data_IF_753726691885
#
_entry.id   IF_753726691885
#
_cell.length_a   1.000
_cell.length_b   1.000
_cell.length_c   1.000
_cell.angle_alpha   90.00
_cell.angle_beta   90.00
_cell.angle_gamma   90.00
#
_symmetry.space_group_name_H-M   'P 1'
#
loop_
_entity.id
_entity.type
_entity.pdbx_description
1 polymer ?
#
# COMPACT_ATOMS: atom_id res chain seq x y z
N UNK A 1 8.76 -26.52 12.33
CA UNK A 1 8.25 -25.38 12.08
C UNK A 1 9.38 -24.73 11.24
N UNK A 2 10.98 -25.14 11.28
CA UNK A 2 11.74 -25.13 10.34
C UNK A 2 11.53 -25.07 8.02
N UNK A 3 10.78 -26.30 8.03
CA UNK A 3 10.46 -26.29 6.63
C UNK A 3 9.67 -25.01 6.32
N UNK A 4 8.67 -24.92 6.99
CA UNK A 4 7.58 -24.11 6.13
C UNK A 4 8.41 -22.65 6.72
N UNK A 5 8.98 -22.14 7.50
CA UNK A 5 9.75 -20.78 7.39
C UNK A 5 10.82 -20.48 6.16
N UNK A 6 11.30 -21.59 5.51
CA UNK A 6 12.41 -21.96 4.84
C UNK A 6 11.94 -22.09 3.13
N UNK A 7 10.43 -21.95 3.22
CA UNK A 7 9.72 -21.83 1.82
C UNK A 7 9.54 -20.40 1.69
N UNK A 8 10.02 -20.12 0.43
CA UNK A 8 9.81 -18.45 -0.37
C UNK A 8 8.66 -18.25 -0.48
N UNK A 9 7.67 -19.25 -1.01
CA UNK A 9 6.39 -18.88 -1.18
C UNK A 9 5.22 -18.95 0.06
N UNK A 10 6.10 -19.69 0.92
CA UNK A 10 5.15 -19.00 2.45
C UNK A 10 5.55 -17.64 3.06
N UNK A 11 6.80 -17.41 2.69
CA UNK A 11 7.13 -16.18 3.34
C UNK A 11 6.69 -15.27 2.46
N UNK A 12 6.63 -15.11 1.53
CA UNK A 12 5.61 -14.11 0.50
C UNK A 12 3.79 -14.25 0.73
N UNK A 13 3.79 -15.60 1.07
CA UNK A 13 2.05 -15.22 1.23
C UNK A 13 1.98 -14.78 2.76
N UNK A 14 2.69 -14.67 3.42
CA UNK A 14 2.58 -14.23 4.85
C UNK A 14 2.80 -12.84 4.97
N UNK A 15 3.82 -11.96 4.31
CA UNK A 15 3.74 -11.09 3.64
C UNK A 15 2.67 -10.09 3.07
N UNK A 16 2.20 -11.07 2.14
CA UNK A 16 0.70 -10.12 1.73
C UNK A 16 -0.51 -10.57 2.43
N UNK A 17 -0.64 -11.15 3.53
CA UNK A 17 -1.64 -11.57 4.74
C UNK A 17 -1.18 -10.14 5.14
N UNK A 18 0.34 -10.23 5.85
CA UNK A 18 -0.18 -8.39 6.62
C UNK A 18 -0.21 -7.64 6.14
N UNK A 19 -0.43 -7.19 4.52
CA UNK A 19 -0.14 -6.38 3.81
C UNK A 19 -2.02 -6.01 3.22
N UNK A 20 -2.71 -7.19 3.65
CA UNK A 20 -4.15 -6.85 3.32
C UNK A 20 -4.36 -6.41 5.09
N UNK A 21 -3.86 -6.83 6.05
CA UNK A 21 -4.39 -6.50 7.07
C UNK A 21 -4.20 -4.78 7.40
N UNK A 22 -3.01 -4.30 7.09
CA UNK A 22 -2.93 -2.73 7.01
C UNK A 22 -3.29 -2.09 5.96
N UNK A 23 -4.25 -2.57 4.65
CA UNK A 23 -4.54 -2.13 3.81
C UNK A 23 -5.38 -0.61 4.20
N UNK A 24 -6.58 -0.90 5.21
CA UNK A 24 -7.31 -0.01 5.26
C UNK A 24 -6.97 1.00 6.12
N UNK A 25 -5.95 1.28 6.51
CA UNK A 25 -5.37 2.04 7.70
C UNK A 25 -5.35 3.66 6.65
N UNK A 26 -5.33 3.21 5.54
CA UNK A 26 -5.14 4.46 3.85
C UNK A 26 -6.62 4.23 3.72
N UNK A 27 -6.64 3.52 3.34
CA UNK A 27 -7.95 2.97 2.03
C UNK A 27 -9.20 3.18 2.91
N UNK A 28 -9.41 2.76 4.03
CA UNK A 28 -10.39 3.10 5.21
C UNK A 28 -10.41 4.37 5.54
N UNK A 29 -9.68 5.43 5.77
CA UNK A 29 -10.01 6.17 6.48
C UNK A 29 -11.29 7.37 6.20
N UNK A 30 -11.50 7.27 4.59
CA UNK A 30 -12.96 8.14 4.56
C UNK A 30 -13.77 7.24 4.96
N UNK A 31 -14.17 6.51 5.28
CA UNK A 31 -14.84 5.86 5.94
C UNK A 31 -15.04 6.52 7.37
N UNK A 32 -14.51 7.24 8.24
CA UNK A 32 -14.25 7.40 9.51
C UNK A 32 -14.44 9.15 9.63
N UNK A 33 -13.93 9.59 8.62
CA UNK A 33 -14.57 11.14 8.60
C UNK A 33 -15.79 11.47 9.00
N UNK A 34 -16.34 11.32 8.07
CA UNK A 34 -17.95 11.44 8.20
C UNK A 34 -18.59 11.67 9.98
N UNK A 35 -18.42 10.59 10.23
CA UNK A 35 -19.12 9.69 11.45
C UNK A 35 -18.04 10.48 12.57
N UNK A 36 -17.39 10.68 12.41
CA UNK A 36 -15.87 11.51 13.32
C UNK A 36 -16.13 13.03 13.28
N UNK A 37 -16.85 13.92 11.99
CA UNK A 37 -17.52 15.48 12.04
C UNK A 37 -18.41 15.24 12.42
N UNK A 38 -19.39 14.90 12.70
CA UNK A 38 -20.64 14.68 13.04
C UNK A 38 -20.59 14.19 14.91
N UNK A 39 -20.16 13.45 14.99
CA UNK A 39 -19.96 13.32 16.01
C UNK A 39 -19.62 13.77 17.27
N UNK A 40 -18.11 14.89 17.19
CA UNK A 40 -16.89 15.39 17.37
C UNK A 40 -17.02 16.91 17.82
N UNK A 41 -18.36 17.42 16.29
CA UNK A 41 -17.95 18.79 15.71
C UNK A 41 -16.24 19.08 14.84
N UNK A 42 -15.65 18.36 14.50
CA UNK A 42 -14.28 18.31 14.51
C UNK A 42 -14.74 19.18 12.84
N UNK A 43 -13.79 20.20 12.34
CA UNK A 43 -13.78 20.25 10.62
C UNK A 43 -13.48 18.76 9.92
N UNK A 44 -13.84 18.99 8.80
CA UNK A 44 -13.37 18.04 8.26
C UNK A 44 -11.49 17.94 7.63
N UNK A 45 -10.82 19.27 7.41
CA UNK A 45 -9.92 19.70 7.48
C UNK A 45 -9.10 18.89 8.92
N UNK A 46 -9.37 19.24 10.00
CA UNK A 46 -8.90 18.58 10.89
C UNK A 46 -8.38 17.35 11.28
N UNK A 47 -9.14 16.91 10.80
CA UNK A 47 -9.58 15.09 10.87
C UNK A 47 -8.65 14.82 9.57
N UNK A 48 -8.40 15.22 8.03
CA UNK A 48 -7.80 14.64 7.07
C UNK A 48 -6.25 15.47 7.48
N UNK A 49 -5.90 16.31 8.44
CA UNK A 49 -4.89 16.62 8.75
C UNK A 49 -4.71 15.23 9.60
N UNK A 50 -4.86 14.40 10.51
CA UNK A 50 -4.25 12.82 11.05
C UNK A 50 -4.30 11.99 9.98
N UNK A 51 -4.63 12.11 8.81
CA UNK A 51 -4.56 11.28 7.98
C UNK A 51 -3.09 11.97 6.64
N UNK A 52 -2.89 12.94 7.21
CA UNK A 52 -1.37 13.30 6.16
C UNK A 52 -0.28 13.16 7.36
N UNK A 53 -0.46 13.26 8.86
CA UNK A 53 0.14 12.57 9.74
C UNK A 53 0.66 11.29 9.63
N UNK A 54 -0.26 10.30 9.33
CA UNK A 54 -0.51 8.80 9.31
C UNK A 54 0.45 8.68 7.63
N UNK A 55 0.39 9.20 6.68
CA UNK A 55 1.14 8.95 5.78
C UNK A 55 2.14 9.45 5.20
N UNK A 56 2.69 10.66 6.44
CA UNK A 56 3.93 11.10 6.38
C UNK A 56 4.81 9.92 7.00
N UNK A 57 4.30 9.85 8.26
CA UNK A 57 5.22 8.64 9.18
C UNK A 57 5.21 7.13 8.37
N UNK A 58 4.35 6.75 7.85
CA UNK A 58 4.21 5.62 6.89
C UNK A 58 5.17 6.18 5.74
N UNK A 59 5.66 6.75 4.65
CA UNK A 59 6.21 6.98 4.09
C UNK A 59 8.07 7.26 4.66
N UNK A 60 8.15 8.52 5.30
CA UNK A 60 9.00 8.71 5.77
C UNK A 60 10.25 8.18 7.09
N UNK A 61 9.58 6.98 7.82
CA UNK A 61 10.02 6.33 8.72
C UNK A 61 11.02 5.21 8.10
N UNK A 62 10.37 4.57 6.55
CA UNK A 62 10.08 3.72 5.83
C UNK A 62 11.76 3.41 5.70
N UNK A 63 12.58 4.18 5.32
CA UNK A 63 13.90 3.74 5.39
C UNK A 63 15.10 3.57 6.43
N UNK A 64 14.90 4.64 8.30
CA UNK A 64 14.39 3.60 9.47
C UNK A 64 14.19 2.37 9.67
N UNK A 65 13.01 2.42 9.10
CA UNK A 65 12.32 0.66 9.49
C UNK A 65 13.34 -0.42 8.53
N UNK A 66 13.82 -0.29 7.33
CA UNK A 66 14.74 -0.91 6.64
C UNK A 66 15.81 -1.13 7.48
N UNK A 67 16.41 0.02 7.88
CA UNK A 67 17.85 -0.16 8.46
C UNK A 67 17.55 -0.72 9.81
N UNK A 68 16.57 -0.47 10.71
CA UNK A 68 16.62 -1.60 11.85
C UNK A 68 16.65 -2.88 11.56
N UNK A 69 15.60 -3.16 10.09
CA UNK A 69 15.58 -4.68 10.23
C UNK A 69 17.03 -5.72 9.91
N UNK A 70 17.48 -4.44 8.96
CA UNK A 70 19.26 -4.91 8.20
C UNK A 70 19.90 -5.38 9.68
N UNK A 71 19.97 -3.88 10.40
CA UNK A 71 20.84 -4.23 11.63
C UNK A 71 20.64 -5.28 12.51
N UNK A 72 19.09 -5.85 12.90
CA UNK A 72 18.96 -6.96 13.45
C UNK A 72 18.68 -8.10 12.63
N UNK A 73 19.47 -8.48 11.93
CA UNK A 73 19.49 -9.36 11.07
C UNK A 73 18.55 -10.35 10.37
N UNK A 74 18.88 -10.78 9.28
CA UNK A 74 17.57 -11.63 8.70
C UNK A 74 16.94 -12.31 9.62
N UNK A 75 17.12 -13.29 10.66
CA UNK A 75 16.35 -14.22 11.05
C UNK A 75 15.32 -13.05 12.30
N UNK A 76 16.03 -12.11 13.22
CA UNK A 76 15.08 -11.50 13.83
C UNK A 76 14.65 -10.06 13.22
N UNK A 77 15.40 -9.35 12.66
CA UNK A 77 14.50 -8.18 11.83
C UNK A 77 13.14 -7.89 11.55
N UNK A 78 13.03 -9.01 10.67
CA UNK A 78 11.38 -8.95 9.73
C UNK A 78 10.72 -8.98 10.82
N UNK A 79 11.00 -10.17 12.03
CA UNK A 79 9.55 -10.55 13.14
C UNK A 79 9.69 -9.30 14.03
N UNK A 80 10.95 -9.06 14.59
CA UNK A 80 10.42 -7.52 15.52
C UNK A 80 9.93 -6.43 15.11
N UNK A 81 10.17 -6.16 13.62
CA UNK A 81 9.98 -4.70 13.35
C UNK A 81 8.09 -4.65 12.42
N UNK A 82 8.07 -6.36 12.20
CA UNK A 82 6.56 -6.18 11.73
C UNK A 82 6.02 -6.37 13.38
N UNK A 83 6.53 -7.04 14.22
CA UNK A 83 5.61 -7.76 15.40
C UNK A 83 5.40 -5.96 16.19
N UNK A 84 6.12 -5.00 16.36
CA UNK A 84 6.26 -3.71 16.66
C UNK A 84 5.24 -2.91 16.27
N UNK A 85 5.16 -2.69 14.55
CA UNK A 85 4.42 -2.40 13.49
C UNK A 85 2.87 -2.81 14.15
N UNK A 86 2.68 -3.98 14.06
CA UNK A 86 1.33 -4.94 14.22
C UNK A 86 0.90 -4.06 15.89
N UNK A 87 1.65 -3.93 16.87
CA UNK A 87 1.62 -3.62 18.28
C UNK A 87 1.09 -1.98 17.99
N UNK A 88 1.97 -1.22 17.35
CA UNK A 88 1.74 0.03 17.09
C UNK A 88 0.40 0.56 16.05
N UNK A 89 0.45 -0.57 15.57
CA UNK A 89 -1.19 -0.20 14.82
C UNK A 89 -2.26 -0.86 15.65
N UNK A 90 -2.10 -1.52 16.52
CA UNK A 90 -3.46 -2.12 17.17
C UNK A 90 -3.33 -0.27 18.23
N UNK A 91 -2.47 -0.09 19.14
CA UNK A 91 -2.41 1.04 20.04
C UNK A 91 -2.82 2.46 19.38
N UNK A 92 -2.54 2.59 17.96
CA UNK A 92 -2.99 4.03 17.57
C UNK A 92 -4.39 3.89 17.20
N UNK A 93 -4.26 2.72 16.18
CA UNK A 93 -6.40 2.65 16.14
C UNK A 93 -7.66 2.45 17.87
N UNK A 94 -6.77 1.83 18.51
CA UNK A 94 -7.62 2.26 20.17
C UNK A 94 -7.43 2.97 20.47
N UNK A 95 -6.11 3.85 20.67
CA UNK A 95 -6.37 5.44 20.87
C UNK A 95 -7.28 6.40 20.20
N UNK A 96 -7.15 6.37 18.77
CA UNK A 96 -8.44 6.79 18.31
C UNK A 96 -9.85 6.49 18.36
N UNK A 97 -9.94 5.54 18.75
CA UNK A 97 -11.18 4.99 19.59
C UNK A 97 -12.25 5.27 20.34
N UNK A 98 -10.81 6.24 21.06
CA UNK A 98 -10.97 6.43 22.56
C UNK A 98 -10.93 8.25 21.99
N UNK A 99 -10.36 8.52 21.25
CA UNK A 99 -9.91 10.38 20.66
C UNK A 99 -11.58 11.04 21.34
N UNK A 100 -11.02 12.15 22.36
CA UNK A 100 -11.86 12.95 22.47
C UNK A 100 -11.16 14.58 22.23
N UNK A 101 -9.86 14.47 21.79
CA UNK A 101 -9.53 15.16 21.10
C UNK A 101 -9.05 15.35 19.60
N UNK A 102 -8.51 16.39 19.04
CA UNK A 102 -7.78 16.36 17.73
C UNK A 102 -6.22 15.68 18.47
N UNK A 103 -5.36 15.97 19.29
CA UNK A 103 -4.42 15.98 19.78
C UNK A 103 -3.85 14.66 19.66
N UNK A 104 -5.16 13.97 20.58
CA UNK A 104 -5.02 11.89 20.69
C UNK A 104 -5.08 11.66 19.40
N UNK A 105 -6.05 12.02 18.22
CA UNK A 105 -6.59 11.34 17.00
C UNK A 105 -5.20 11.33 16.33
N UNK A 106 -4.36 12.80 16.19
CA UNK A 106 -2.76 12.72 15.62
C UNK A 106 -2.30 11.93 16.30
N UNK A 107 -2.22 11.84 17.43
CA UNK A 107 -1.38 10.55 17.87
C UNK A 107 -1.14 9.56 17.60
N UNK A 108 -2.78 8.49 17.75
CA UNK A 108 -2.84 7.79 17.17
C UNK A 108 -2.64 7.81 15.54
N UNK A 109 -2.99 8.60 14.84
CA UNK A 109 -2.93 8.46 13.44
C UNK A 109 -0.96 8.00 12.94
N UNK A 110 -0.37 9.08 14.12
CA UNK A 110 0.86 8.82 13.96
C UNK A 110 1.74 7.71 14.34
N UNK A 111 1.01 6.94 15.38
CA UNK A 111 1.18 5.46 15.62
C UNK A 111 1.27 4.31 15.00
N UNK A 112 0.08 4.64 14.32
CA UNK A 112 -0.41 3.85 13.09
C UNK A 112 0.40 4.01 11.46
N UNK A 113 0.59 5.42 11.58
CA UNK A 113 1.85 5.80 10.03
C UNK A 113 2.93 5.01 10.39
N UNK A 114 3.46 5.13 11.63
CA UNK A 114 4.90 4.62 12.09
C UNK A 114 4.97 2.73 11.94
N UNK A 115 3.79 2.09 12.72
CA UNK A 115 3.51 1.11 12.59
C UNK A 115 2.73 0.31 11.30
N UNK A 116 2.30 1.00 10.27
CA UNK A 116 1.86 0.51 8.87
C UNK A 116 3.51 0.89 7.92
N UNK A 117 3.85 1.74 8.26
CA UNK A 117 5.12 1.60 7.35
C UNK A 117 6.16 1.04 7.72
N UNK A 118 6.38 0.60 9.05
CA UNK A 118 7.41 -0.90 9.10
C UNK A 118 6.86 -2.15 8.68
N UNK A 119 5.68 -2.16 8.76
CA UNK A 119 4.61 -3.75 8.00
C UNK A 119 5.32 -3.57 6.46
N UNK A 120 5.01 -2.77 6.17
CA UNK A 120 5.21 -2.22 4.42
C UNK A 120 6.83 -2.37 3.68
N UNK A 121 7.25 -1.81 4.09
CA UNK A 121 8.55 -1.49 4.20
C UNK A 121 9.55 -3.28 4.15
N UNK A 122 9.13 -3.59 5.71
CA UNK A 122 9.57 -5.35 6.28
C UNK A 122 8.51 -6.32 5.00
N UNK A 123 7.59 -6.18 4.82
CA UNK A 123 6.95 -7.19 3.58
C UNK A 123 7.65 -6.99 2.28
N UNK A 124 7.79 -5.77 2.01
CA UNK A 124 8.03 -5.61 0.63
C UNK A 124 9.90 -5.70 0.61
N UNK A 125 10.45 -5.52 1.16
CA UNK A 125 12.05 -5.57 1.40
C UNK A 125 12.52 -7.37 1.25
N UNK A 126 11.67 -7.63 1.83
CA UNK A 126 11.26 -9.42 2.59
C UNK A 126 11.23 -9.91 1.06
N UNK A 127 9.94 -9.53 0.40
CA UNK A 127 9.92 -10.32 -0.90
C UNK A 127 10.93 -10.19 -2.06
N UNK A 128 11.89 -8.98 -2.17
CA UNK A 128 12.66 -9.00 -2.70
C UNK A 128 13.95 -9.62 -2.79
N UNK A 129 14.00 -10.01 -1.34
CA UNK A 129 14.85 -10.66 -1.02
C UNK A 129 14.66 -12.25 -1.06
N UNK A 130 13.38 -12.62 -0.89
CA UNK A 130 13.44 -13.96 -1.36
C UNK A 130 13.22 -14.56 -3.00
N UNK A 131 12.97 -13.60 -3.79
CA UNK A 131 12.72 -13.72 -5.35
C UNK A 131 13.38 -13.25 -6.10
N UNK A 132 14.49 -13.43 -5.75
CA UNK A 132 15.90 -12.62 -6.70
C UNK A 132 15.84 -12.99 -8.40
N UNK A 133 15.19 -13.94 -8.38
CA UNK A 133 14.84 -14.55 -9.74
C UNK A 133 13.61 -13.41 -10.52
N UNK A 134 12.65 -13.40 -9.45
CA UNK A 134 11.56 -12.58 -10.13
C UNK A 134 11.04 -11.61 -9.05
N UNK A 135 11.78 -10.69 -8.87
CA UNK A 135 11.58 -9.03 -7.70
C UNK A 135 10.21 -8.20 -8.12
N UNK A 136 10.23 -7.89 -9.53
CA UNK A 136 9.18 -7.70 -9.72
C UNK A 136 7.81 -7.83 -9.98
N UNK A 137 7.42 -9.28 -9.71
CA UNK A 137 6.07 -10.19 -9.67
C UNK A 137 6.08 -10.23 -7.98
N UNK A 138 7.24 -10.48 -7.49
CA UNK A 138 7.05 -10.55 -5.29
C UNK A 138 6.05 -9.35 -5.26
N UNK A 139 7.37 -8.15 -5.83
CA UNK A 139 6.76 -7.07 -4.95
C UNK A 139 5.37 -6.51 -5.40
N UNK A 140 4.98 -6.85 -6.69
CA UNK A 140 3.87 -6.57 -7.43
C UNK A 140 2.90 -7.53 -6.26
N UNK A 141 3.12 -8.77 -6.74
CA UNK A 141 1.91 -9.12 -5.16
C UNK A 141 2.13 -8.58 -4.03
N UNK A 142 3.26 -8.19 -3.21
CA UNK A 142 2.92 -7.93 -2.13
C UNK A 142 2.27 -6.64 -2.31
N UNK A 143 2.22 -5.72 -2.83
CA UNK A 143 1.58 -4.45 -3.19
C UNK A 143 0.26 -4.46 -3.40
N UNK A 144 0.24 -5.85 -3.97
CA UNK A 144 -1.40 -6.03 -4.59
C UNK A 144 -2.05 -6.61 -3.03
N UNK A 145 -1.48 -7.29 -2.52
CA UNK A 145 -2.48 -7.57 -1.07
C UNK A 145 -2.30 -6.14 -0.31
N UNK A 146 -1.95 -5.22 -0.51
CA UNK A 146 -2.08 -3.94 0.60
C UNK A 146 -3.33 -3.41 -0.56
N UNK A 147 -3.29 -3.23 -2.03
CA UNK A 147 -5.00 -2.55 -2.72
C UNK A 147 -5.93 -3.69 -2.34
N UNK A 148 -5.76 -5.12 -2.69
CA UNK A 148 -6.87 -5.64 -2.34
C UNK A 148 -7.38 -5.80 -1.08
N UNK A 149 -6.96 -5.48 0.18
CA UNK A 149 -7.02 -5.61 1.84
C UNK A 149 -8.14 -4.73 1.95
N UNK A 150 -7.81 -3.27 1.45
CA UNK A 150 -8.70 -2.63 1.72
C UNK A 150 -10.47 -2.59 0.90
N UNK A 151 -10.84 -3.52 -0.26
CA UNK A 151 -11.68 -3.93 -0.66
C UNK A 151 -12.44 -4.88 -0.12
N UNK A 152 -11.64 -6.32 0.91
CA UNK A 152 -11.97 -6.98 1.61
C UNK A 152 -12.46 -6.32 3.36
N UNK A 153 -12.08 -4.93 3.45
CA UNK A 153 -12.66 -5.05 5.21
C UNK A 153 -13.39 -3.73 4.86
N UNK A 154 -13.31 -3.09 3.77
CA UNK A 154 -14.37 -1.40 3.72
C UNK A 154 -15.91 -2.08 4.04
N UNK A 155 -16.65 -2.93 3.83
CA UNK A 155 -17.62 -3.83 3.79
C UNK A 155 -17.85 -3.63 5.31
N UNK A 156 -17.28 -4.80 6.28
CA UNK A 156 -17.44 -4.96 7.73
C UNK A 156 -16.78 -3.87 8.29
N UNK A 157 -16.01 -2.98 8.03
CA UNK A 157 -15.19 -1.81 8.84
C UNK A 157 -17.12 -0.70 8.64
N UNK A 158 -17.59 -0.47 7.49
CA UNK A 158 -18.60 0.25 7.08
C UNK A 158 -20.14 -0.36 7.85
N UNK A 159 -20.49 -1.62 8.05
CA UNK A 159 -21.17 -2.52 8.97
C UNK A 159 -20.80 -2.06 10.24
N UNK A 160 -19.80 -2.30 10.93
CA UNK A 160 -19.25 -1.91 12.56
C UNK A 160 -19.52 -0.14 12.26
N UNK A 161 -19.46 0.34 11.90
CA UNK A 161 -19.19 2.23 12.08
C UNK A 161 -21.12 2.15 11.96
N UNK A 162 -22.25 1.00 11.01
CA UNK A 162 -23.54 2.21 11.24
C UNK A 162 -24.49 1.28 12.24
N UNK A 163 -23.87 0.03 12.62
CA UNK A 163 -24.34 -0.99 13.95
C UNK A 163 -23.96 -0.54 15.42
N UNK A 164 -22.77 0.17 15.59
CA UNK A 164 -22.03 0.40 16.88
C UNK A 164 -21.04 1.28 17.05
N UNK A 165 -21.17 2.33 15.96
CA UNK A 165 -20.26 3.88 15.86
C UNK A 165 -18.86 3.55 15.59
N UNK A 166 -17.95 4.78 14.75
CA UNK A 166 -16.68 4.51 14.31
C UNK A 166 -15.94 3.86 15.66
N UNK A 167 -16.07 4.56 16.70
CA UNK A 167 -15.25 4.00 18.03
C UNK A 167 -14.93 2.54 17.98
N UNK A 168 -16.01 1.97 17.91
CA UNK A 168 -15.84 0.21 17.76
C UNK A 168 -15.58 -0.34 16.32
N UNK A 169 -15.82 0.42 15.82
CA UNK A 169 -14.89 -0.10 14.17
C UNK A 169 -13.13 0.04 14.45
N UNK A 170 -12.92 1.68 15.03
CA UNK A 170 -11.44 1.49 15.43
C UNK A 170 -10.70 0.69 16.22
N UNK A 171 -11.48 0.08 17.05
CA UNK A 171 -10.97 -0.77 18.53
C UNK A 171 -11.12 -2.31 18.19
N UNK A 172 -12.02 -2.56 17.12
CA UNK A 172 -11.93 -4.22 17.01
C UNK A 172 -11.35 -3.97 15.93
N UNK A 173 -11.23 -3.48 14.98
CA UNK A 173 -10.67 -3.46 13.54
C UNK A 173 -9.11 -3.21 14.30
N UNK A 174 -8.43 -2.35 14.90
CA UNK A 174 -7.27 -2.09 15.20
C UNK A 174 -6.27 -3.43 16.32
N UNK A 175 -7.38 -4.00 17.00
CA UNK A 175 -6.98 -4.60 17.73
C UNK A 175 -6.66 -6.06 16.94
N UNK A 176 -7.78 -6.17 16.36
CA UNK A 176 -7.81 -7.54 15.35
C UNK A 176 -6.66 -7.52 14.30
N UNK A 177 -6.80 -7.00 13.83
CA UNK A 177 -5.87 -6.63 13.17
C UNK A 177 -4.43 -6.52 12.89
N UNK A 178 -4.02 -5.42 13.98
CA UNK A 178 -2.92 -5.36 15.19
C UNK A 178 -2.71 -6.60 15.61
N UNK A 179 -3.25 -7.36 16.35
CA UNK A 179 -2.99 -8.56 16.52
C UNK A 179 -2.83 -10.01 15.82
N UNK A 180 -3.02 -10.03 14.71
CA UNK A 180 -3.31 -10.84 13.80
C UNK A 180 -1.68 -10.59 12.97
N UNK A 181 -1.32 -9.07 12.51
CA UNK A 181 0.20 -8.94 12.41
C UNK A 181 1.08 -9.71 13.00
N UNK A 182 0.59 -8.66 14.57
CA UNK A 182 1.76 -9.73 15.61
C UNK A 182 1.93 -10.86 15.52
N UNK A 183 0.85 -11.75 15.53
CA UNK A 183 1.27 -13.26 15.47
C UNK A 183 2.20 -13.71 14.20
N UNK A 184 1.60 -13.40 13.29
CA UNK A 184 2.11 -13.53 11.62
C UNK A 184 3.20 -13.11 11.78
N UNK A 185 3.86 -12.34 12.63
CA UNK A 185 5.31 -11.62 12.44
C UNK A 185 6.34 -12.17 12.99
N UNK A 186 5.99 -13.66 13.89
CA UNK A 186 7.00 -14.36 14.39
C UNK A 186 7.51 -15.47 13.52
N UNK A 187 5.99 -15.81 11.92
CA UNK A 187 6.49 -16.90 10.95
C UNK A 187 7.65 -16.14 9.68
N UNK A 188 7.76 -14.95 9.78
CA UNK A 188 8.63 -13.78 8.93
C UNK A 188 9.80 -14.35 9.34
N UNK A 189 11.15 -13.93 7.97
CA UNK A 189 12.12 -14.15 8.28
C UNK A 189 12.53 -13.43 7.05
N UNK A 190 13.98 -13.14 6.39
CA UNK A 190 14.89 -12.93 5.30
C UNK A 190 15.39 -14.22 4.71
N UNK A 191 15.61 -14.70 4.17
CA UNK A 191 16.29 -15.70 3.09
C UNK A 191 18.04 -15.82 4.33
N UNK A 192 18.35 -17.17 3.96
CA UNK A 192 19.99 -17.22 5.01
C UNK A 192 20.38 -17.82 3.79
N UNK A 193 21.88 -17.74 3.41
CA UNK A 193 22.76 -18.52 2.70
C UNK A 193 21.63 -19.96 2.49
N UNK A 194 21.72 -20.40 1.33
CA UNK A 194 21.34 -21.94 1.20
C UNK A 194 19.85 -22.06 1.00
N UNK A 195 18.78 -20.72 1.77
CA UNK A 195 17.36 -20.71 1.22
C UNK A 195 16.92 -20.59 -0.40
N UNK A 196 17.61 -19.43 -1.12
CA UNK A 196 18.02 -19.11 -2.15
C UNK A 196 18.83 -20.49 -3.13
N UNK A 197 18.43 -20.93 -3.97
CA UNK A 197 19.22 -21.59 -4.81
C UNK A 197 19.65 -20.56 -5.86
N UNK A 198 21.37 -20.34 -5.97
CA UNK A 198 22.06 -19.93 -7.01
C UNK A 198 21.85 -20.09 -8.34
N UNK A 199 21.19 -20.87 -8.54
CA UNK A 199 20.68 -21.28 -10.21
C UNK A 199 19.17 -20.78 -10.45
N UNK A 200 18.31 -19.38 -9.53
CA UNK A 200 18.00 -18.94 -9.82
C UNK A 200 18.18 -17.44 -10.02
N UNK A 201 19.47 -17.33 -10.48
CA UNK A 201 20.00 -15.94 -10.57
C UNK A 201 20.25 -15.74 -12.26
N UNK A 202 19.91 -16.46 -13.11
CA UNK A 202 19.75 -16.84 -14.56
C UNK A 202 18.30 -15.73 -15.01
N UNK A 203 18.56 -14.90 -14.57
CA UNK A 203 17.36 -13.61 -15.04
C UNK A 203 18.26 -13.45 -17.02
N UNK A 204 17.17 -13.28 -17.59
CA UNK A 204 17.88 -12.69 -19.18
C UNK A 204 18.01 -11.29 -18.89
N UNK A 205 17.42 -10.21 -17.93
CA UNK A 205 18.43 -8.88 -17.68
C UNK A 205 18.82 -8.92 -16.48
N UNK A 206 20.16 -8.09 -17.17
CA UNK A 206 21.00 -7.90 -16.10
C UNK A 206 21.07 -6.39 -15.36
N UNK A 207 21.18 -7.87 -13.93
CA UNK A 207 20.38 -6.74 -12.66
C UNK A 207 22.20 -7.10 -11.85
N UNK A 208 22.11 -5.54 -11.67
CA UNK A 208 23.34 -5.32 -10.71
C UNK A 208 23.30 -5.59 -9.31
N UNK A 209 24.39 -6.14 -9.24
CA UNK A 209 24.36 -6.85 -7.59
C UNK A 209 24.64 -6.38 -6.44
N UNK A 210 25.14 -5.26 -7.10
CA UNK A 210 26.14 -3.83 -5.90
C UNK A 210 24.99 -3.54 -5.01
N UNK A 211 25.11 -3.47 -3.57
CA UNK A 211 24.77 -2.61 -2.87
C UNK A 211 25.18 -1.78 -2.61
N UNK A 212 24.57 -0.34 -2.58
CA UNK A 212 24.80 0.88 -2.52
C UNK A 212 24.17 1.08 -1.10
N UNK A 213 25.29 2.08 0.02
CA UNK A 213 25.03 2.90 1.21
C UNK A 213 24.00 4.13 1.12
N UNK A 214 23.05 4.31 1.98
CA UNK A 214 22.12 5.11 1.60
C UNK A 214 22.96 6.95 1.29
N UNK A 215 24.13 6.93 2.34
CA UNK A 215 24.46 8.57 1.84
C UNK A 215 24.96 8.24 0.56
N UNK A 216 25.20 6.82 -0.54
CA UNK A 216 25.77 6.98 -1.87
C UNK A 216 24.94 6.91 -2.85
N UNK A 217 23.68 6.21 -2.45
CA UNK A 217 22.06 6.43 -2.66
C UNK A 217 22.13 7.70 -3.33
N UNK A 218 21.90 8.82 -2.43
CA UNK A 218 21.75 10.09 -1.86
C UNK A 218 22.21 11.49 -3.19
N UNK A 219 23.58 10.76 -2.86
CA UNK A 219 24.35 11.84 -4.22
C UNK A 219 24.67 11.65 -5.50
N UNK A 220 23.75 10.21 -5.58
CA UNK A 220 22.99 9.49 -6.97
C UNK A 220 22.35 10.37 -7.99
N UNK A 221 23.03 11.31 -8.98
CA UNK A 221 21.39 11.82 -10.01
C UNK A 221 20.48 10.68 -10.23
N UNK A 222 20.69 9.51 -10.27
CA UNK A 222 19.75 8.51 -10.92
C UNK A 222 18.50 8.16 -10.33
N UNK A 223 19.48 8.28 -8.42
CA UNK A 223 18.26 7.97 -7.84
C UNK A 223 17.22 9.54 -7.51
N UNK A 224 17.82 10.40 -7.85
CA UNK A 224 16.65 11.32 -7.84
C UNK A 224 15.88 11.75 -8.95
N UNK A 225 16.60 11.12 -9.98
CA UNK A 225 15.59 11.36 -11.64
C UNK A 225 14.81 10.00 -11.38
N UNK A 226 14.97 9.01 -10.79
CA UNK A 226 13.86 8.04 -11.01
C UNK A 226 12.51 8.61 -9.43
N UNK A 227 13.27 8.81 -8.54
CA UNK A 227 12.33 9.67 -7.29
C UNK A 227 11.81 10.83 -8.16
N UNK A 228 11.78 11.84 -8.55
CA UNK A 228 11.43 12.74 -9.59
C UNK A 228 10.02 11.98 -10.75
N UNK A 229 10.42 11.06 -11.36
CA UNK A 229 9.56 10.05 -12.55
C UNK A 229 8.60 9.76 -11.43
N UNK A 230 8.60 9.29 -9.97
CA UNK A 230 7.72 8.61 -9.60
C UNK A 230 6.95 9.43 -8.79
N UNK A 231 7.36 10.63 -8.58
CA UNK A 231 6.74 12.00 -7.53
C UNK A 231 5.68 12.24 -9.03
N UNK A 232 5.96 12.57 -10.02
CA UNK A 232 5.35 12.92 -11.30
C UNK A 232 4.19 12.18 -11.54
N UNK A 233 4.53 10.81 -11.95
CA UNK A 233 3.23 9.67 -12.23
C UNK A 233 3.10 9.21 -11.08
N UNK A 234 3.04 9.38 -9.87
CA UNK A 234 2.07 8.69 -8.53
C UNK A 234 0.70 10.45 -8.62
N UNK A 235 1.83 11.75 -8.38
CA UNK A 235 1.08 12.75 -8.18
C UNK A 235 -0.51 12.37 -9.63
N UNK A 236 0.07 12.46 -10.24
CA UNK A 236 -1.10 12.33 -11.83
C UNK A 236 -2.27 11.24 -11.41
N UNK A 237 -1.65 10.39 -10.70
CA UNK A 237 -2.34 9.12 -10.39
C UNK A 237 -3.26 8.92 -9.32
N UNK A 238 -2.74 9.57 -8.91
CA UNK A 238 -3.53 10.33 -7.12
C UNK A 238 -4.73 11.55 -7.85
N UNK A 239 -4.39 12.11 -8.57
CA UNK A 239 -5.33 13.53 -8.54
C UNK A 239 -6.24 13.21 -9.92
N UNK A 240 -5.99 11.89 -10.67
CA UNK A 240 -6.91 11.22 -11.48
C UNK A 240 -7.87 10.59 -10.98
N UNK A 241 -7.79 9.77 -10.05
CA UNK A 241 -8.34 8.66 -8.68
C UNK A 241 -9.41 10.20 -8.14
N UNK A 242 -8.57 10.68 -6.96
CA UNK A 242 -9.67 11.90 -6.80
C UNK A 242 -10.49 12.68 -7.53
N UNK A 243 -9.79 13.03 -8.48
CA UNK A 243 -11.00 14.07 -8.95
C UNK A 243 -11.93 13.23 -10.25
N UNK A 244 -12.14 11.89 -10.51
CA UNK A 244 -13.02 10.97 -11.64
C UNK A 244 -14.28 11.11 -11.16
N UNK A 245 -15.18 11.34 -10.14
CA UNK A 245 -16.33 11.79 -9.85
C UNK A 245 -16.91 13.01 -10.44
N UNK A 246 -15.86 14.01 -10.19
CA UNK A 246 -16.02 15.23 -10.73
C UNK A 246 -15.76 15.20 -12.18
N UNK A 247 -14.82 14.84 -12.67
CA UNK A 247 -14.76 14.53 -14.38
C UNK A 247 -15.75 14.13 -14.80
N UNK A 248 -16.70 12.72 -14.69
CA UNK A 248 -17.64 11.96 -14.75
C UNK A 248 -19.09 12.79 -14.72
N UNK A 249 -19.13 13.68 -13.51
CA UNK A 249 -19.94 14.62 -13.82
C UNK A 249 -19.88 16.28 -14.64
N UNK A 250 -18.50 16.49 -15.16
CA UNK A 250 -18.29 17.95 -15.76
C UNK A 250 -18.61 17.25 -16.83
N UNK A 251 -18.08 15.66 -17.43
CA UNK A 251 -18.85 15.04 -18.99
C UNK A 251 -20.07 14.45 -18.98
N UNK A 252 -20.90 15.21 -17.77
CA UNK A 252 -22.53 14.29 -17.89
C UNK A 252 -22.60 13.04 -18.07
N UNK A 253 -21.48 12.42 -17.42
CA UNK A 253 -21.95 11.18 -17.78
C UNK A 253 -21.88 9.98 -16.35
N UNK A 254 -21.71 10.88 -15.33
CA UNK A 254 -22.01 10.00 -13.86
C UNK A 254 -22.90 9.40 -13.74
N UNK A 255 -24.27 9.45 -14.30
CA UNK A 255 -25.90 9.07 -13.96
C UNK A 255 -26.19 7.99 -15.30
N UNK A 256 -25.41 8.00 -16.57
CA UNK A 256 -25.43 7.31 -17.24
C UNK A 256 -25.24 5.89 -17.17
N UNK A 257 -26.48 4.49 -17.54
CA UNK A 257 -26.58 3.48 -17.56
C UNK A 257 -25.33 2.70 -18.07
N UNK A 258 -24.58 2.16 -17.83
CA UNK A 258 -23.48 1.61 -18.48
C UNK A 258 -23.38 -0.02 -19.00
N UNK A 259 -23.33 -0.57 -17.60
CA UNK A 259 -23.66 -1.85 -17.63
C UNK A 259 -24.50 -2.77 -16.59
N UNK A 260 -25.59 -3.68 -16.71
CA UNK A 260 -26.19 -4.29 -15.90
C UNK A 260 -27.04 -3.15 -14.69
N UNK A 261 -27.39 -1.88 -15.33
CA UNK A 261 -27.63 -1.60 -14.41
C UNK A 261 -27.06 -0.69 -13.55
N UNK A 262 -25.90 -0.68 -13.76
CA UNK A 262 -24.42 0.22 -12.77
C UNK A 262 -24.28 1.56 -13.39
N UNK A 263 -24.50 2.32 -13.03
CA UNK A 263 -23.77 3.92 -13.87
C UNK A 263 -22.59 3.96 -13.97
N UNK A 264 -22.14 4.66 -15.13
CA UNK A 264 -20.59 4.73 -15.96
C UNK A 264 -19.64 5.13 -14.50
N UNK A 265 -19.87 6.01 -13.46
CA UNK A 265 -19.16 6.32 -12.30
C UNK A 265 -19.15 4.96 -11.37
N UNK A 266 -20.11 4.04 -11.37
CA UNK A 266 -20.18 3.19 -10.18
C UNK A 266 -18.84 2.22 -11.18
N UNK A 267 -19.32 1.91 -12.60
CA UNK A 267 -18.22 1.01 -13.56
C UNK A 267 -17.05 1.40 -13.07
N UNK A 268 -16.53 2.61 -13.81
CA UNK A 268 -15.21 3.31 -13.42
C UNK A 268 -14.34 2.90 -12.20
N UNK A 269 -15.07 3.12 -11.05
CA UNK A 269 -14.53 2.94 -9.67
C UNK A 269 -14.46 1.60 -9.54
N UNK A 270 -15.29 0.80 -10.07
CA UNK A 270 -15.15 -0.82 -10.06
C UNK A 270 -13.79 -1.07 -10.77
N UNK A 271 -13.40 -0.69 -12.13
CA UNK A 271 -12.32 -1.01 -13.11
C UNK A 271 -11.54 -0.13 -12.33
N UNK A 272 -11.00 0.94 -11.80
CA UNK A 272 -9.99 1.69 -11.18
C UNK A 272 -9.21 0.91 -9.75
N UNK A 273 -10.17 0.86 -9.02
CA UNK A 273 -9.54 -0.54 -8.13
C UNK A 273 -8.85 -1.48 -8.55
N UNK A 274 -9.98 -2.18 -9.39
CA UNK A 274 -9.31 -3.89 -10.31
C UNK A 274 -8.33 -3.82 -10.33
N UNK A 275 -8.36 -2.40 -11.32
CA UNK A 275 -7.12 -2.56 -12.37
C UNK A 275 -5.69 -2.52 -11.44
N UNK A 276 -6.05 -0.98 -10.41
CA UNK A 276 -5.26 -0.74 -9.45
C UNK A 276 -4.09 -1.95 -8.65
N UNK A 277 -5.26 -2.80 -8.33
CA UNK A 277 -4.87 -4.20 -7.47
C UNK A 277 -4.13 -5.13 -8.82
N UNK A 278 -4.82 -5.55 -9.66
CA UNK A 278 -4.39 -6.17 -11.12
C UNK A 278 -2.32 -5.88 -11.64
N UNK A 279 -2.21 -3.99 -12.31
CA UNK A 279 -1.51 -3.39 -12.54
C UNK A 279 -0.10 -4.17 -12.01
N UNK A 280 -0.05 -3.89 -10.83
CA UNK A 280 0.94 -4.17 -9.74
C UNK A 280 1.70 -5.40 -10.23
N UNK A 281 0.96 -6.66 -9.75
CA UNK A 281 1.62 -7.99 -10.43
C UNK A 281 1.93 -8.06 -11.47
N UNK A 282 0.91 -7.46 -12.35
CA UNK A 282 1.17 -7.49 -13.98
C UNK A 282 2.32 -7.18 -14.68
N UNK A 283 2.45 -5.49 -13.99
CA UNK A 283 4.11 -4.56 -14.85
C UNK A 283 5.01 -4.99 -14.28
N UNK A 284 4.85 -5.61 -12.64
CA UNK A 284 6.32 -6.47 -11.94
C UNK A 284 6.54 -7.89 -12.88
N UNK A 285 5.46 -8.30 -13.23
CA UNK A 285 5.84 -10.02 -13.94
C UNK A 285 6.72 -9.60 -15.43
N UNK A 286 5.96 -8.22 -16.09
CA UNK A 286 6.49 -7.81 -17.50
C UNK A 286 8.12 -7.21 -16.92
N UNK A 287 8.32 -6.45 -16.16
CA UNK A 287 9.49 -5.95 -15.79
C UNK A 287 10.60 -7.37 -15.29
N UNK A 288 10.25 -8.27 -14.92
CA UNK A 288 11.06 -9.43 -14.86
C UNK A 288 11.53 -10.10 -16.53
N UNK A 289 10.71 -9.70 -17.30
CA UNK A 289 11.13 -10.26 -18.45
C UNK A 289 11.73 -9.23 -19.50
N UNK A 290 11.30 -8.31 -19.28
CA UNK A 290 12.22 -7.41 -20.85
C UNK A 290 12.46 -5.75 -19.68
N UNK A 291 12.98 -6.48 -18.68
CA UNK A 291 13.55 -5.29 -18.06
C UNK A 291 12.84 -3.77 -17.05
N UNK A 292 13.26 -2.92 -16.35
CA UNK A 292 12.98 -1.91 -15.52
C UNK A 292 12.27 -0.48 -16.09
N UNK A 293 13.41 -0.42 -16.99
CA UNK A 293 13.13 0.35 -18.02
C UNK A 293 12.35 0.97 -18.80
N UNK A 294 12.69 -0.22 -19.84
CA UNK A 294 11.16 -0.43 -21.01
C UNK A 294 10.09 -0.51 -20.24
N UNK A 295 9.87 -1.43 -18.98
CA UNK A 295 8.60 -1.77 -18.56
C UNK A 295 7.64 -0.26 -17.58
N UNK A 296 9.06 0.79 -17.30
CA UNK A 296 8.56 2.23 -16.81
C UNK A 296 7.99 2.95 -18.66
N UNK A 297 8.81 3.04 -19.44
CA UNK A 297 8.27 3.81 -20.48
C UNK A 297 7.11 3.10 -21.47
N UNK A 298 6.97 2.12 -20.88
CA UNK A 298 5.57 1.32 -21.43
C UNK A 298 4.56 1.97 -20.76
N UNK A 299 4.85 2.06 -19.37
CA UNK A 299 3.79 2.55 -18.25
C UNK A 299 3.88 4.16 -18.26
N UNK A 300 4.38 4.15 -18.07
CA UNK A 300 4.19 6.11 -18.48
C UNK A 300 3.83 6.43 -20.31
N UNK A 301 3.99 5.46 -20.68
CA UNK A 301 3.44 6.15 -22.18
C UNK A 301 1.83 5.84 -22.36
N UNK A 302 1.37 4.66 -21.63
CA UNK A 302 0.40 4.54 -21.54
C UNK A 302 -0.40 5.54 -20.72
N UNK A 303 -0.03 5.81 -19.73
CA UNK A 303 -0.70 6.84 -18.73
C UNK A 303 -1.00 7.76 -19.64
N UNK A 304 0.24 8.55 -20.50
CA UNK A 304 0.64 9.88 -20.81
C UNK A 304 -0.52 9.57 -22.08
N UNK A 305 -0.66 8.51 -22.60
CA UNK A 305 -1.94 7.97 -23.73
C UNK A 305 -3.44 8.33 -22.87
N UNK A 306 -3.50 8.06 -21.98
CA UNK A 306 -5.02 7.84 -21.56
C UNK A 306 -5.02 8.84 -21.00
N UNK A 307 -4.56 10.13 -20.32
CA UNK A 307 -4.97 11.14 -19.92
C UNK A 307 -4.78 12.11 -21.51
N UNK A 308 -3.91 11.74 -22.66
CA UNK A 308 -4.21 13.01 -23.92
C UNK A 308 -5.27 12.29 -24.17
N UNK A 309 -6.54 10.87 -24.23
CA UNK A 309 -7.18 10.34 -24.52
C UNK A 309 -8.59 11.09 -23.70
N UNK A 310 -8.18 11.59 -22.09
CA UNK A 310 -9.29 12.08 -21.58
C UNK A 310 -9.61 13.28 -21.90
N UNK A 311 -8.66 14.00 -22.02
CA UNK A 311 -8.78 15.74 -22.29
C UNK A 311 -9.30 15.68 -24.17
N UNK A 312 -8.92 14.79 -24.80
CA UNK A 312 -9.72 15.15 -26.13
C UNK A 312 -11.20 14.27 -26.71
N UNK A 313 -11.54 13.10 -25.78
CA UNK A 313 -11.95 12.41 -25.93
C UNK A 313 -13.57 12.61 -25.15
N UNK A 314 -12.94 13.26 -24.02
CA UNK A 314 -13.72 13.40 -22.71
C UNK A 314 -15.39 13.57 -22.56
N UNK A 315 -15.58 14.02 -24.29
CA UNK A 315 -17.19 14.61 -23.87
C UNK A 315 -17.91 13.52 -24.68
N UNK A 316 -17.37 12.56 -24.88
CA UNK A 316 -18.60 11.22 -25.34
C UNK A 316 -18.70 10.31 -24.59
N UNK A 317 -20.09 9.96 -24.32
CA UNK A 317 -20.03 8.65 -23.53
C UNK A 317 -19.65 7.28 -23.35
N UNK A 318 -19.12 7.11 -24.84
CA UNK A 318 -18.32 5.96 -25.38
C UNK A 318 -16.68 6.21 -25.76
N UNK A 319 -16.48 7.22 -25.06
CA UNK A 319 -14.67 7.55 -24.68
C UNK A 319 -14.52 7.96 -23.14
#
# INVERSE_FOLDING_TARGET
MTKLTSNRWWQLTAGIICMVMIANLQYGWTLFVAPMSKAQGWAVSDIQLAFSIFIALETWLTPLEGWIVDKLGPKRGPKLVVAAGGILVALGWILNSQANSLTALYIGAALTGAGGGAVYATCVGSAVKWFPDRRGLAVGLTAAGFGAGAALTVIPIRAVIAASGYQAAFFWFGLGQGAFVFMLAWLLRQPMPGDVRASAMVSSVIQVARSVSPGKMLVSPIFWLLYIMFVLVSASGLMATAQIALIAKDYNVSDSVLFLGATTLTVTLVVDNVMNGLARPFFGWISDRIGREFTMAIAFGLGGVAYWLLGVAGSSPLT
#
